data_IF_349089073390
#
_entry.id   IF_349089073390
#
_cell.length_a   1.000
_cell.length_b   1.000
_cell.length_c   1.000
_cell.angle_alpha   90.00
_cell.angle_beta   90.00
_cell.angle_gamma   90.00
#
_symmetry.space_group_name_H-M   'P 1'
#
loop_
_entity.id
_entity.type
_entity.pdbx_description
1 polymer ?
#
# COMPACT_ATOMS: atom_id res chain seq x y z
N UNK A 1 -4.46 76.47 46.78
CA UNK A 1 -3.87 76.14 45.80
C UNK A 1 -4.65 75.27 44.87
N UNK A 2 -4.51 75.96 43.66
CA UNK A 2 -5.70 74.99 42.47
C UNK A 2 -5.01 74.44 41.59
N UNK A 3 -4.85 73.43 41.27
CA UNK A 3 -3.58 72.88 40.43
C UNK A 3 -4.21 73.03 39.02
N UNK A 4 -3.78 73.26 37.56
CA UNK A 4 -4.48 73.19 36.73
C UNK A 4 -3.71 72.60 35.80
N UNK A 5 -4.42 70.98 35.00
CA UNK A 5 -4.15 69.75 34.66
C UNK A 5 -4.88 70.19 32.58
N UNK A 6 -3.64 69.62 32.00
CA UNK A 6 -4.69 69.54 31.01
C UNK A 6 -3.82 68.23 30.22
N UNK A 7 -2.88 67.69 30.96
CA UNK A 7 -2.18 66.45 30.32
C UNK A 7 -2.97 65.33 30.04
N UNK A 8 -3.13 64.17 29.16
CA UNK A 8 -3.93 63.33 29.00
C UNK A 8 -3.46 62.21 29.94
N UNK A 9 -4.02 61.38 30.71
CA UNK A 9 -3.17 59.89 30.93
C UNK A 9 -2.85 59.36 30.32
N UNK A 10 -1.60 58.73 30.70
CA UNK A 10 -0.78 57.48 29.46
C UNK A 10 -0.62 56.65 30.63
N UNK A 11 -0.85 54.97 29.60
CA UNK A 11 -0.47 53.86 30.00
C UNK A 11 0.64 53.99 29.96
N UNK A 12 1.56 52.59 30.67
CA UNK A 12 2.76 52.14 30.57
C UNK A 12 3.11 51.04 31.40
N UNK A 13 3.45 49.72 31.26
CA UNK A 13 3.26 49.20 30.00
C UNK A 13 1.61 48.87 29.79
N UNK A 14 1.56 48.70 28.59
CA UNK A 14 0.35 47.86 28.09
C UNK A 14 0.55 46.31 27.54
N UNK A 15 -0.06 45.11 27.68
CA UNK A 15 0.51 43.93 27.90
C UNK A 15 -0.58 43.17 27.64
N UNK A 16 -0.75 42.05 26.71
CA UNK A 16 -1.38 41.01 26.44
C UNK A 16 -0.78 39.67 26.46
N UNK A 17 -1.74 38.78 27.33
CA UNK A 17 -1.15 37.37 26.57
C UNK A 17 -2.94 36.74 26.79
N UNK A 18 -2.45 35.51 26.31
CA UNK A 18 -3.53 34.08 26.47
C UNK A 18 -3.24 33.25 27.95
N UNK A 19 -4.37 32.71 28.15
CA UNK A 19 -3.93 31.44 29.59
C UNK A 19 -3.73 30.55 28.75
N UNK A 20 -3.69 30.20 27.50
CA UNK A 20 -3.19 29.34 26.37
C UNK A 20 -1.35 28.88 26.22
N UNK A 21 -0.95 27.81 26.66
CA UNK A 21 0.18 27.66 26.29
C UNK A 21 1.12 27.70 25.20
N UNK A 22 0.30 27.60 24.17
CA UNK A 22 0.85 27.45 22.78
C UNK A 22 1.67 28.29 22.21
N UNK A 23 2.43 28.49 21.79
CA UNK A 23 3.17 30.02 21.60
C UNK A 23 3.35 30.91 22.68
N UNK A 24 3.50 30.79 24.08
CA UNK A 24 3.70 31.23 25.11
C UNK A 24 2.59 32.30 25.08
N UNK A 25 1.33 32.02 25.06
CA UNK A 25 0.40 33.08 25.19
C UNK A 25 -0.40 33.80 23.82
N UNK A 26 0.41 34.14 22.71
CA UNK A 26 0.40 34.62 21.74
C UNK A 26 -0.99 34.12 20.66
N UNK A 27 -1.67 32.75 21.30
CA UNK A 27 -2.59 31.94 20.31
C UNK A 27 -3.35 31.59 21.40
N UNK A 28 -4.45 31.50 20.75
CA UNK A 28 -5.53 31.43 21.87
C UNK A 28 -6.89 30.50 20.83
N UNK A 29 -7.87 29.78 21.77
CA UNK A 29 -8.96 29.36 20.95
C UNK A 29 -10.03 29.72 21.87
N UNK A 30 -11.42 29.47 21.68
CA UNK A 30 -12.60 29.60 22.10
C UNK A 30 -12.56 29.08 23.76
N UNK A 31 -13.20 29.52 24.89
CA UNK A 31 -12.65 29.41 25.74
C UNK A 31 -11.77 29.74 27.05
N UNK A 32 -10.76 30.19 26.07
CA UNK A 32 -9.56 30.39 26.72
C UNK A 32 -9.50 32.02 27.39
N UNK A 33 -9.18 32.30 28.02
CA UNK A 33 -8.77 33.93 28.57
C UNK A 33 -7.48 34.71 28.54
N UNK A 34 -8.18 35.95 27.67
CA UNK A 34 -7.03 36.73 27.58
C UNK A 34 -7.04 37.61 28.44
N UNK A 35 -5.80 38.06 28.88
CA UNK A 35 -5.22 39.14 30.03
C UNK A 35 -4.84 40.14 29.56
N UNK A 36 -5.24 41.39 29.87
CA UNK A 36 -4.23 42.68 29.30
C UNK A 36 -3.91 43.53 30.84
N UNK A 37 -2.99 43.53 30.81
CA UNK A 37 -2.44 44.03 32.49
C UNK A 37 -1.79 45.27 31.59
N UNK A 38 -1.94 46.93 32.27
CA UNK A 38 -1.88 47.78 32.42
C UNK A 38 -0.94 48.44 33.41
N UNK A 39 -0.61 49.43 33.72
CA UNK A 39 -0.41 50.60 34.35
C UNK A 39 -0.16 51.95 33.93
N UNK A 40 -0.89 53.27 34.66
CA UNK A 40 -1.00 54.23 34.68
C UNK A 40 0.21 55.24 34.95
N UNK A 41 0.50 55.80 34.53
CA UNK A 41 1.90 56.99 34.76
C UNK A 41 0.66 57.71 35.92
N UNK A 42 -0.26 57.77 36.16
CA UNK A 42 -1.03 58.79 37.31
C UNK A 42 -2.44 58.24 37.43
N UNK A 43 -2.74 58.67 38.88
CA UNK A 43 -4.23 58.25 39.24
C UNK A 43 -5.62 57.88 38.57
N UNK A 44 -6.21 57.39 38.25
CA UNK A 44 -7.10 57.26 37.11
C UNK A 44 -8.49 57.63 38.22
N UNK A 45 -9.73 58.81 37.87
CA UNK A 45 -11.20 58.44 37.80
C UNK A 45 -11.83 57.38 37.66
N UNK A 46 -11.67 57.06 36.67
CA UNK A 46 -12.45 56.18 35.69
C UNK A 46 -11.35 55.52 34.58
N UNK A 47 -12.26 54.25 34.42
CA UNK A 47 -11.28 53.39 33.12
C UNK A 47 -12.72 52.66 32.62
N UNK A 48 -12.54 52.67 31.09
CA UNK A 48 -13.84 52.02 30.14
C UNK A 48 -12.56 51.23 29.23
N UNK A 49 -13.07 50.08 29.09
CA UNK A 49 -12.78 49.12 28.43
C UNK A 49 -13.15 48.67 27.41
N UNK A 50 -13.07 48.21 26.09
CA UNK A 50 -14.02 47.06 25.21
C UNK A 50 -12.66 46.04 24.78
N UNK A 51 -13.17 45.07 24.55
CA UNK A 51 -12.42 43.79 24.30
C UNK A 51 -13.28 42.97 23.06
N UNK A 52 -12.65 42.60 21.88
CA UNK A 52 -13.50 42.34 20.94
C UNK A 52 -14.22 43.28 20.65
N UNK A 53 -15.85 43.23 20.67
CA UNK A 53 -17.08 43.84 20.79
C UNK A 53 -17.63 44.21 22.23
N UNK A 54 -17.40 43.55 22.91
CA UNK A 54 -18.18 43.63 24.21
C UNK A 54 -16.81 44.83 24.78
N UNK A 55 -18.07 45.18 25.94
CA UNK A 55 -17.43 46.36 27.27
C UNK A 55 -17.38 45.56 28.64
N UNK A 56 -16.04 45.25 29.01
CA UNK A 56 -15.51 44.78 29.68
C UNK A 56 -15.49 45.64 30.95
N UNK A 57 -15.25 44.73 32.16
CA UNK A 57 -14.88 45.73 33.73
C UNK A 57 -12.89 45.63 33.34
N UNK A 58 -12.97 46.30 34.18
CA UNK A 58 -11.51 47.21 34.14
C UNK A 58 -11.04 46.85 36.24
N UNK A 59 -10.27 45.94 36.04
CA UNK A 59 -10.18 45.61 37.74
C UNK A 59 -8.89 46.50 37.78
N UNK A 60 -8.94 46.96 39.32
CA UNK A 60 -8.26 47.98 39.23
C UNK A 60 -6.94 46.86 40.81
N UNK A 61 -5.88 46.72 40.12
CA UNK A 61 -5.02 45.78 41.51
C UNK A 61 -4.16 46.39 42.35
N UNK A 62 -4.24 47.75 42.63
CA UNK A 62 -3.62 48.84 43.30
C UNK A 62 -2.56 49.57 42.68
N UNK A 63 -1.87 50.59 43.21
CA UNK A 63 -0.67 50.91 43.20
C UNK A 63 -0.52 51.55 41.35
N UNK A 64 -1.87 51.95 40.90
CA UNK A 64 -2.32 52.29 39.17
C UNK A 64 -2.26 51.31 38.29
N UNK A 65 -2.27 49.61 38.92
CA UNK A 65 -1.80 48.66 38.00
C UNK A 65 -3.63 48.14 37.96
N UNK A 66 -3.53 47.99 36.79
CA UNK A 66 -5.18 48.02 36.33
C UNK A 66 -4.85 46.35 35.33
N UNK A 67 -5.99 45.38 35.43
CA UNK A 67 -6.17 43.87 34.52
C UNK A 67 -7.52 44.19 34.00
N UNK A 68 -7.51 43.02 33.11
CA UNK A 68 -8.56 42.81 32.03
C UNK A 68 -8.89 41.96 32.04
N UNK A 69 -10.06 41.05 32.35
CA UNK A 69 -10.09 39.41 31.63
C UNK A 69 -11.18 39.33 30.94
N UNK A 70 -11.22 38.62 29.53
CA UNK A 70 -12.39 38.32 28.38
C UNK A 70 -11.42 37.33 28.28
N UNK A 71 -12.54 35.92 28.85
CA UNK A 71 -12.89 34.80 28.35
C UNK A 71 -13.37 34.68 26.68
N UNK A 72 -12.61 34.29 25.72
CA UNK A 72 -13.27 34.17 24.25
C UNK A 72 -14.20 33.06 23.74
N UNK A 73 -15.22 33.43 23.46
CA UNK A 73 -16.48 32.70 22.91
C UNK A 73 -16.24 32.33 21.38
N UNK A 74 -16.62 31.17 21.30
CA UNK A 74 -17.34 30.83 19.33
C UNK A 74 -17.80 31.77 18.66
N UNK A 75 -18.35 32.96 19.20
CA UNK A 75 -19.09 34.11 18.50
C UNK A 75 -17.99 34.81 18.26
N UNK A 76 -16.65 34.63 18.86
CA UNK A 76 -15.90 35.66 18.52
C UNK A 76 -15.23 35.67 17.34
N UNK A 77 -14.52 36.95 16.58
CA UNK A 77 -14.08 36.50 14.95
C UNK A 77 -12.80 36.56 15.32
N UNK A 78 -12.74 35.07 14.38
CA UNK A 78 -10.96 34.11 14.47
C UNK A 78 -9.99 35.86 13.92
N UNK A 79 -9.11 35.27 14.48
CA UNK A 79 -7.94 36.44 14.25
C UNK A 79 -7.50 37.01 15.18
N UNK A 80 -6.70 38.70 14.56
CA UNK A 80 -6.23 39.27 15.99
C UNK A 80 -7.29 40.06 17.20
N UNK A 81 -6.65 39.64 18.45
CA UNK A 81 -7.31 40.01 19.76
C UNK A 81 -7.37 41.34 19.27
N UNK A 82 -8.52 41.81 19.30
CA UNK A 82 -8.34 43.96 19.38
C UNK A 82 -9.32 43.91 20.77
N UNK A 83 -8.75 45.29 21.42
CA UNK A 83 -9.16 45.94 22.44
C UNK A 83 -8.87 47.64 22.27
N UNK A 84 -9.94 47.89 23.01
CA UNK A 84 -9.76 49.64 23.19
C UNK A 84 -9.66 49.98 24.50
N UNK A 85 -9.20 50.48 25.03
CA UNK A 85 -8.88 51.24 26.67
C UNK A 85 -9.19 53.10 26.53
N UNK A 86 -9.67 53.56 27.41
CA UNK A 86 -9.99 54.49 27.63
C UNK A 86 -9.74 55.50 29.46
N UNK A 87 -8.67 55.98 29.60
CA UNK A 87 -8.92 56.18 30.78
C UNK A 87 -8.71 57.81 31.18
N UNK A 88 -9.46 58.19 32.25
CA UNK A 88 -9.87 59.43 32.71
C UNK A 88 -8.92 59.59 33.88
N UNK A 89 -8.31 61.08 34.23
CA UNK A 89 -7.80 61.44 35.17
C UNK A 89 -8.56 62.37 36.48
N UNK A 90 -7.48 61.98 37.60
CA UNK A 90 -8.59 62.87 38.54
C UNK A 90 -8.85 64.72 38.31
N UNK A 91 -8.76 64.98 37.36
CA UNK A 91 -8.95 66.43 36.65
C UNK A 91 -10.31 66.48 35.47
N UNK A 92 -10.27 65.28 35.13
CA UNK A 92 -11.18 64.90 34.29
C UNK A 92 -10.67 64.96 32.27
N UNK A 93 -9.71 64.82 32.27
CA UNK A 93 -8.79 64.54 30.76
C UNK A 93 -8.68 62.93 30.31
N UNK A 94 -9.32 63.05 29.24
CA UNK A 94 -9.05 61.68 28.83
C UNK A 94 -8.41 61.35 27.99
N UNK A 95 -7.64 60.19 27.84
CA UNK A 95 -6.62 59.46 27.28
C UNK A 95 -7.35 59.67 26.00
N UNK A 96 -6.22 59.63 24.74
CA UNK A 96 -6.52 58.92 23.31
C UNK A 96 -6.79 57.73 23.16
N UNK A 97 -7.18 56.81 22.16
CA UNK A 97 -7.69 55.20 22.33
C UNK A 97 -6.70 54.63 22.50
N UNK A 98 -6.87 53.89 23.43
CA UNK A 98 -5.27 52.73 23.55
C UNK A 98 -5.57 50.82 22.83
N UNK A 99 -5.71 50.86 21.66
CA UNK A 99 -5.76 49.83 21.05
C UNK A 99 -4.39 48.76 20.32
N UNK A 100 -3.65 49.31 21.56
CA UNK A 100 -2.31 48.80 21.13
C UNK A 100 -1.32 48.51 22.55
N UNK A 101 -0.83 47.35 22.30
CA UNK A 101 -0.05 46.86 23.46
C UNK A 101 1.51 47.82 23.44
N UNK A 102 1.97 48.03 24.49
CA UNK A 102 3.38 49.12 23.95
C UNK A 102 5.02 48.32 24.12
N UNK A 103 4.61 46.96 24.28
CA UNK A 103 5.57 46.04 24.64
C UNK A 103 5.41 45.17 23.00
N UNK A 104 4.76 45.41 22.23
CA UNK A 104 4.38 44.84 20.98
C UNK A 104 3.79 43.02 21.25
N UNK A 105 3.57 42.70 22.51
CA UNK A 105 2.67 41.41 22.35
C UNK A 105 0.95 41.58 21.64
N UNK A 106 0.99 40.33 21.42
CA UNK A 106 -0.65 39.98 20.35
C UNK A 106 -0.59 38.97 20.84
N UNK A 107 -2.46 38.53 21.20
CA UNK A 107 -2.97 37.41 21.26
C UNK A 107 -3.78 36.96 19.38
N UNK A 108 -3.53 36.06 19.30
CA UNK A 108 -4.50 35.78 17.72
C UNK A 108 -5.50 34.15 18.03
N UNK A 109 -6.90 34.34 18.07
CA UNK A 109 -7.91 33.85 18.26
C UNK A 109 -7.91 32.66 16.89
N UNK A 110 -7.28 32.18 17.02
CA UNK A 110 -7.54 30.33 16.63
C UNK A 110 -8.46 29.36 16.95
N UNK A 111 -9.53 29.46 15.85
CA UNK A 111 -10.92 28.60 15.98
C UNK A 111 -11.50 27.60 14.63
N UNK A 112 -9.96 27.67 13.76
CA UNK A 112 -9.93 26.67 12.81
C UNK A 112 -9.87 25.37 13.10
N UNK A 113 -10.14 24.17 12.51
CA UNK A 113 -9.77 22.47 12.93
C UNK A 113 -8.98 22.52 11.94
N UNK A 114 -7.77 21.68 12.30
CA UNK A 114 -6.42 21.17 12.20
C UNK A 114 -6.96 20.26 10.75
N UNK A 115 -6.50 19.87 9.55
CA UNK A 115 -6.75 18.88 8.17
C UNK A 115 -5.44 18.36 8.18
N UNK A 116 -5.86 16.85 7.60
CA UNK A 116 -4.86 16.71 7.21
C UNK A 116 -4.53 16.75 5.56
N UNK A 117 -3.84 17.32 4.78
CA UNK A 117 -3.05 17.27 3.47
C UNK A 117 -3.24 16.19 2.64
N UNK A 118 -2.00 15.45 3.51
CA UNK A 118 -1.40 14.44 3.07
C UNK A 118 -1.13 12.84 3.82
N UNK A 119 -1.66 11.95 3.65
CA UNK A 119 -2.26 10.44 4.31
C UNK A 119 -1.60 9.40 3.39
N UNK A 120 -0.79 8.19 3.55
CA UNK A 120 -0.40 7.50 2.98
C UNK A 120 0.45 6.26 3.55
N UNK A 121 0.11 4.80 3.17
CA UNK A 121 0.33 3.55 4.24
C UNK A 121 1.10 2.78 3.45
N UNK A 122 2.13 2.35 3.42
CA UNK A 122 2.74 1.64 3.06
C UNK A 122 3.07 0.18 3.50
N UNK A 123 3.80 -0.98 3.35
CA UNK A 123 4.15 -1.92 3.92
C UNK A 123 5.98 -2.35 3.88
N UNK A 124 6.39 -2.48 4.34
CA UNK A 124 8.45 -2.68 4.07
C UNK A 124 8.45 -4.03 3.29
N UNK A 125 7.22 -4.77 2.60
CA UNK A 125 7.24 -5.73 1.64
C UNK A 125 7.77 -5.13 0.70
N UNK A 126 8.23 -6.47 -0.34
CA UNK A 126 8.54 -6.64 -1.99
C UNK A 126 7.27 -5.66 -2.39
N UNK A 127 6.17 -6.16 -2.25
CA UNK A 127 4.82 -5.03 -2.81
C UNK A 127 3.98 -4.69 -1.58
N UNK A 128 4.41 -2.84 -1.57
CA UNK A 128 4.32 -2.29 -0.68
C UNK A 128 2.69 -2.14 -0.04
N UNK A 129 1.73 -2.71 -1.02
CA UNK A 129 0.58 -2.36 -0.64
C UNK A 129 -0.08 -4.31 0.24
N UNK A 130 1.10 -5.00 0.25
CA UNK A 130 0.66 -6.49 0.70
C UNK A 130 1.52 -6.61 1.89
N UNK A 131 1.05 -7.15 3.14
CA UNK A 131 1.87 -7.53 4.34
C UNK A 131 1.65 -9.07 4.98
N UNK A 132 2.50 -9.23 5.47
CA UNK A 132 2.08 -10.71 5.88
C UNK A 132 2.72 -10.65 7.41
N UNK A 133 2.57 -11.79 7.95
CA UNK A 133 3.46 -11.53 9.77
C UNK A 133 4.74 -11.24 9.85
N UNK A 134 4.66 -10.40 10.91
CA UNK A 134 6.17 -9.78 10.86
C UNK A 134 6.98 -8.66 10.03
N UNK A 135 5.62 -7.95 8.61
CA UNK A 135 6.24 -7.18 8.10
C UNK A 135 6.10 -5.79 8.94
N UNK A 136 6.37 -4.95 8.54
CA UNK A 136 5.91 -3.69 9.07
C UNK A 136 5.48 -2.33 8.09
N UNK A 137 4.34 -1.98 8.50
CA UNK A 137 3.85 -0.95 7.80
C UNK A 137 3.78 -0.12 8.36
N UNK A 138 3.84 1.29 7.56
CA UNK A 138 4.32 2.75 7.92
C UNK A 138 2.93 3.40 7.81
N UNK A 139 2.46 4.14 8.24
CA UNK A 139 1.87 5.58 8.16
C UNK A 139 1.93 6.71 8.20
N UNK A 140 2.37 7.43 7.77
CA UNK A 140 2.69 9.04 6.83
C UNK A 140 1.93 10.11 6.66
N UNK A 141 1.73 10.96 7.25
CA UNK A 141 1.36 12.33 7.15
C UNK A 141 1.50 13.30 7.57
N UNK A 142 1.30 14.39 6.88
CA UNK A 142 1.25 15.60 6.98
C UNK A 142 -0.23 16.63 7.61
N UNK A 143 0.02 17.61 8.14
CA UNK A 143 -1.16 18.41 8.14
C UNK A 143 -0.88 19.84 7.69
N UNK A 144 -1.90 20.98 7.55
CA UNK A 144 -1.80 21.47 6.88
C UNK A 144 -1.20 22.44 7.94
N UNK A 145 -0.92 22.25 8.53
CA UNK A 145 -0.54 23.44 10.58
C UNK A 145 -0.07 22.56 11.70
N UNK A 146 1.06 22.83 12.24
CA UNK A 146 1.70 22.05 13.28
C UNK A 146 0.88 21.46 14.12
N UNK A 147 0.53 19.95 14.82
CA UNK A 147 0.13 19.80 15.46
C UNK A 147 0.66 20.05 16.70
N UNK A 148 -0.04 19.92 18.05
CA UNK A 148 -0.06 19.56 19.65
C UNK A 148 0.08 18.04 19.61
N UNK A 149 -0.62 17.43 19.41
CA UNK A 149 -0.39 16.04 19.09
C UNK A 149 -1.02 15.26 18.09
N UNK A 150 -1.00 13.87 17.90
CA UNK A 150 -1.65 12.85 17.25
C UNK A 150 -1.34 11.84 18.01
N UNK A 151 -2.42 10.88 17.56
CA UNK A 151 -2.41 9.68 17.94
C UNK A 151 -3.47 8.68 16.60
N UNK A 152 -2.42 7.72 16.79
CA UNK A 152 -2.77 6.47 15.84
C UNK A 152 -2.94 5.43 16.09
N UNK A 153 -3.93 4.66 15.74
CA UNK A 153 -4.45 3.16 15.86
C UNK A 153 -4.28 2.22 14.36
N UNK A 154 -3.60 1.50 14.71
CA UNK A 154 -3.34 0.63 13.85
C UNK A 154 -4.01 -0.60 13.71
N UNK A 155 -4.94 -1.09 13.11
CA UNK A 155 -5.09 -2.63 13.66
C UNK A 155 -5.62 -2.90 15.17
N UNK A 156 -6.16 -1.23 15.84
CA UNK A 156 -6.82 -1.71 16.95
C UNK A 156 -5.86 -0.98 18.12
N UNK A 157 -4.47 -1.50 17.27
CA UNK A 157 -3.52 -1.04 19.03
C UNK A 157 -2.78 0.17 18.61
N UNK A 158 -2.44 0.89 19.62
CA UNK A 158 -1.93 2.14 19.49
C UNK A 158 -0.76 2.25 19.01
N UNK A 159 -0.04 3.33 18.41
CA UNK A 159 1.03 2.95 17.68
C UNK A 159 1.86 4.13 18.23
N UNK A 160 2.61 3.83 18.24
CA UNK A 160 3.43 5.37 18.93
C UNK A 160 4.05 6.43 17.77
N UNK A 161 3.68 7.95 17.49
CA UNK A 161 3.75 8.91 16.42
C UNK A 161 5.39 9.68 16.59
N UNK A 162 5.95 9.34 15.66
CA UNK A 162 7.21 10.05 15.54
C UNK A 162 6.65 11.47 14.77
N UNK A 163 7.68 12.82 14.81
CA UNK A 163 7.47 14.26 13.86
C UNK A 163 9.40 14.29 13.70
N UNK A 164 9.08 14.84 12.24
CA UNK A 164 10.11 15.36 11.89
C UNK A 164 9.96 15.99 10.89
N UNK A 165 10.65 17.48 10.74
CA UNK A 165 10.31 18.45 9.86
C UNK A 165 8.89 18.70 9.29
N UNK A 166 7.57 18.61 10.47
CA UNK A 166 6.23 18.82 9.22
C UNK A 166 5.94 17.02 8.99
N UNK A 167 6.77 15.74 8.54
CA UNK A 167 5.89 14.99 8.76
C UNK A 167 5.77 14.02 9.82
N UNK A 168 4.44 13.47 9.95
CA UNK A 168 4.25 12.78 11.27
C UNK A 168 4.19 11.00 10.71
N UNK A 169 4.98 10.19 11.24
CA UNK A 169 5.08 9.21 10.93
C UNK A 169 4.49 7.67 12.12
N UNK A 170 4.07 6.67 11.66
CA UNK A 170 3.75 5.63 13.11
C UNK A 170 3.96 4.31 12.08
N UNK A 171 4.48 3.51 13.09
CA UNK A 171 4.94 1.96 12.62
C UNK A 171 3.83 1.14 13.26
N UNK A 172 3.41 0.40 12.57
CA UNK A 172 2.99 -1.34 13.22
C UNK A 172 3.67 -2.23 12.57
N UNK A 173 3.76 -3.59 13.60
CA UNK A 173 4.50 -5.08 13.12
C UNK A 173 3.06 -5.73 12.72
N UNK A 174 2.40 -6.61 11.93
CA UNK A 174 1.70 -7.14 11.39
C UNK A 174 2.02 -8.73 12.50
N UNK A 175 0.76 -8.52 13.38
CA UNK A 175 0.51 -9.76 14.23
C UNK A 175 -0.38 -11.13 13.99
N UNK A 176 -0.07 -12.00 14.57
CA UNK A 176 -1.02 -13.61 14.62
C UNK A 176 -2.45 -13.07 14.74
N UNK A 177 -2.62 -11.97 15.59
CA UNK A 177 -4.00 -11.62 15.33
C UNK A 177 -4.70 -10.96 14.05
N UNK A 178 -3.66 -10.17 13.70
CA UNK A 178 -4.15 -9.67 12.14
C UNK A 178 -3.84 -10.49 10.67
N UNK A 179 -3.31 -11.97 10.95
CA UNK A 179 -3.74 -12.91 10.15
C UNK A 179 -5.15 -13.88 10.32
N UNK A 180 -5.39 -13.49 11.19
CA UNK A 180 -6.83 -14.45 11.69
C UNK A 180 -8.09 -13.39 10.62
N UNK A 181 -7.87 -12.28 10.37
CA UNK A 181 -8.92 -11.54 9.68
C UNK A 181 -8.57 -10.86 8.68
N UNK A 182 -7.49 -10.99 8.07
CA UNK A 182 -7.30 -10.55 6.72
C UNK A 182 -7.43 -9.55 6.47
N UNK A 183 -7.74 -9.06 4.96
CA UNK A 183 -8.22 -7.97 4.70
C UNK A 183 -6.97 -6.54 4.48
N UNK A 184 -7.59 -5.61 4.37
CA UNK A 184 -7.12 -3.97 4.31
C UNK A 184 -6.44 -4.05 6.03
N UNK A 185 -5.60 -3.17 6.41
CA UNK A 185 -5.23 -3.18 7.14
C UNK A 185 -5.95 -1.68 7.88
N UNK A 186 -6.71 -1.80 8.84
CA UNK A 186 -7.31 -0.46 9.35
C UNK A 186 -6.43 0.81 10.25
N UNK A 187 -6.68 2.21 10.40
CA UNK A 187 -6.37 2.92 11.00
C UNK A 187 -7.40 3.99 11.40
N UNK A 188 -6.71 4.70 12.34
CA UNK A 188 -7.15 5.91 12.64
C UNK A 188 -6.51 6.46 13.06
N UNK A 189 -6.43 8.06 12.55
CA UNK A 189 -5.64 9.60 13.34
C UNK A 189 -6.58 10.43 14.00
N UNK A 190 -6.56 10.44 15.27
CA UNK A 190 -6.69 11.29 15.77
C UNK A 190 -5.76 12.73 16.15
N UNK A 191 -6.18 14.13 16.12
CA UNK A 191 -5.03 14.91 16.14
C UNK A 191 -5.92 16.00 16.74
N UNK A 192 -4.75 17.29 17.09
CA UNK A 192 -4.85 18.41 17.45
C UNK A 192 -4.07 19.62 17.46
N UNK A 193 -4.26 20.84 17.48
CA UNK A 193 -3.46 22.00 16.75
C UNK A 193 -2.80 22.41 17.90
N UNK A 194 -2.02 23.59 17.60
CA UNK A 194 -1.46 24.26 19.02
C UNK A 194 -2.13 25.24 19.77
N UNK A 195 -3.53 25.09 19.67
CA UNK A 195 -4.04 26.08 20.74
C UNK A 195 -5.37 25.01 21.07
N UNK A 196 -5.47 23.75 20.52
CA UNK A 196 -6.20 22.98 20.91
C UNK A 196 -7.53 22.71 19.98
N UNK A 197 -7.51 22.99 18.86
CA UNK A 197 -8.87 22.40 18.32
C UNK A 197 -8.33 21.44 17.55
N UNK A 198 -9.61 20.37 17.90
CA UNK A 198 -9.33 18.78 17.64
C UNK A 198 -10.15 18.78 16.19
N UNK A 199 -9.24 18.60 15.06
CA UNK A 199 -9.31 17.64 14.35
C UNK A 199 -10.66 16.71 13.89
N UNK A 200 -11.18 16.54 12.85
CA UNK A 200 -11.70 15.49 12.81
C UNK A 200 -10.75 14.02 12.56
N UNK A 201 -11.34 12.76 13.23
CA UNK A 201 -10.82 11.73 13.32
C UNK A 201 -10.26 11.10 11.69
N UNK A 202 -9.22 10.56 11.02
CA UNK A 202 -9.10 10.37 9.36
C UNK A 202 -8.82 8.81 9.93
N UNK A 203 -9.22 8.09 8.63
CA UNK A 203 -8.85 6.61 8.48
C UNK A 203 -9.16 6.11 7.09
N UNK A 204 -8.57 7.39 6.26
CA UNK A 204 -8.44 7.11 4.70
C UNK A 204 -7.17 7.65 4.46
N UNK A 205 -6.75 7.53 3.15
CA UNK A 205 -5.50 7.92 2.63
C UNK A 205 -5.83 8.92 1.31
N UNK A 206 -4.94 9.77 1.18
CA UNK A 206 -5.39 10.60 0.14
C UNK A 206 -4.76 10.42 -0.80
N UNK A 207 -4.31 9.68 -1.24
CA UNK A 207 -3.26 8.75 -2.80
C UNK A 207 -3.77 8.02 -2.82
N UNK A 208 -5.26 7.01 -2.07
CA UNK A 208 -5.44 5.70 -2.51
C UNK A 208 -4.54 4.52 -2.46
N UNK A 209 -3.05 4.78 -1.36
CA UNK A 209 -2.40 3.86 -1.23
C UNK A 209 -3.40 2.95 0.23
N UNK A 210 -2.91 1.37 0.45
CA UNK A 210 -3.39 0.76 1.16
C UNK A 210 -2.49 -0.29 1.42
N UNK A 211 -2.54 -1.09 2.63
CA UNK A 211 -2.43 -2.22 2.58
C UNK A 211 -3.03 -3.51 3.03
N UNK A 212 -2.89 -4.60 2.26
CA UNK A 212 -3.20 -5.93 2.26
C UNK A 212 -3.10 -6.81 3.06
N UNK A 213 -3.53 -7.42 3.76
CA UNK A 213 -3.18 -8.54 5.02
C UNK A 213 -3.69 -9.51 4.41
N UNK A 214 -1.96 -10.64 3.78
CA UNK A 214 -2.48 -12.19 2.84
C UNK A 214 -2.06 -12.53 4.41
N UNK A 215 -3.13 -14.01 4.07
CA UNK A 215 -3.29 -14.71 5.67
C UNK A 215 -2.62 -16.28 4.87
N UNK A 216 -2.57 -16.66 3.93
CA UNK A 216 -2.04 -17.86 3.31
C UNK A 216 -2.02 -18.21 2.38
N UNK A 217 -1.07 -19.22 2.45
CA UNK A 217 -0.39 -19.40 0.86
C UNK A 217 -0.95 -19.65 -0.20
N UNK A 218 -0.44 -19.47 -1.18
CA UNK A 218 -1.09 -19.27 -2.53
C UNK A 218 -1.74 -20.67 -3.15
N UNK A 219 -2.91 -20.76 -3.45
CA UNK A 219 -3.22 -22.21 -3.76
C UNK A 219 -3.49 -22.32 -5.58
N UNK A 220 -3.20 -23.62 -5.52
CA UNK A 220 -3.46 -24.07 -6.94
C UNK A 220 -4.84 -24.16 -7.55
N UNK A 221 -5.13 -23.21 -8.91
CA UNK A 221 -6.55 -23.19 -9.76
C UNK A 221 -6.54 -24.02 -10.97
N UNK A 222 -5.54 -24.48 -11.35
CA UNK A 222 -5.20 -24.99 -12.46
C UNK A 222 -3.69 -25.37 -13.16
N UNK A 223 -3.47 -26.42 -13.59
CA UNK A 223 -2.46 -26.52 -14.11
C UNK A 223 -2.63 -27.65 -15.47
N UNK A 224 -2.48 -27.21 -16.73
CA UNK A 224 -2.24 -28.21 -17.98
C UNK A 224 -0.83 -28.24 -18.50
N UNK A 225 -0.94 -29.09 -19.02
CA UNK A 225 0.27 -29.52 -20.08
C UNK A 225 -0.08 -30.08 -21.45
N UNK A 226 1.09 -29.41 -22.10
CA UNK A 226 0.70 -29.84 -24.00
C UNK A 226 2.01 -29.91 -24.56
N UNK A 227 1.99 -30.64 -25.99
CA UNK A 227 3.53 -30.57 -26.53
C UNK A 227 3.03 -29.44 -27.91
N UNK A 228 3.74 -29.28 -28.52
CA UNK A 228 3.43 -28.47 -29.75
C UNK A 228 3.54 -29.71 -31.01
N UNK A 229 3.65 -31.03 -30.37
CA UNK A 229 3.20 -31.53 -31.99
C UNK A 229 1.93 -31.82 -32.01
N UNK A 230 1.87 -32.54 -33.64
CA UNK A 230 0.19 -31.89 -33.98
C UNK A 230 -0.58 -32.71 -33.13
N UNK A 231 -0.65 -33.88 -32.48
CA UNK A 231 -1.17 -34.96 -31.14
C UNK A 231 -0.44 -33.66 -29.88
N UNK A 232 -1.26 -33.21 -29.43
CA UNK A 232 -0.59 -32.42 -28.01
C UNK A 232 0.01 -33.14 -26.96
N UNK A 233 -0.77 -34.73 -26.94
CA UNK A 233 -0.59 -35.39 -26.12
C UNK A 233 1.05 -36.27 -26.60
N UNK A 234 1.53 -36.23 -27.12
CA UNK A 234 2.78 -36.53 -27.92
C UNK A 234 3.41 -35.77 -27.73
N UNK A 235 5.15 -35.92 -27.80
CA UNK A 235 5.95 -35.09 -28.35
C UNK A 235 7.25 -35.99 -28.48
N UNK A 236 8.03 -35.67 -29.30
CA UNK A 236 9.28 -36.17 -29.75
C UNK A 236 10.16 -35.28 -29.71
N UNK A 237 11.68 -35.70 -30.37
CA UNK A 237 12.79 -34.71 -29.95
C UNK A 237 12.66 -33.50 -30.86
N UNK A 238 12.91 -32.26 -30.28
CA UNK A 238 12.86 -30.97 -31.14
C UNK A 238 11.44 -30.49 -30.47
N UNK A 239 10.39 -30.96 -30.14
CA UNK A 239 9.09 -30.79 -29.63
C UNK A 239 9.40 -30.08 -28.81
N UNK A 240 8.23 -28.83 -28.44
CA UNK A 240 8.05 -28.13 -26.67
C UNK A 240 7.02 -28.43 -26.14
N UNK A 241 7.47 -28.72 -24.90
CA UNK A 241 6.61 -29.19 -24.21
C UNK A 241 5.99 -28.02 -23.04
N UNK A 242 5.21 -27.48 -23.02
CA UNK A 242 4.20 -26.13 -22.23
C UNK A 242 3.44 -26.70 -20.98
N UNK A 243 4.17 -26.23 -19.77
CA UNK A 243 2.98 -26.08 -18.69
C UNK A 243 2.77 -24.29 -18.15
N UNK A 244 0.90 -24.32 -18.36
CA UNK A 244 0.33 -23.27 -17.99
C UNK A 244 -0.36 -23.98 -16.57
N UNK A 245 -0.06 -22.70 -15.57
CA UNK A 245 -0.68 -22.71 -14.41
C UNK A 245 -1.55 -21.59 -13.81
N UNK A 246 -2.80 -21.39 -13.38
CA UNK A 246 -3.24 -20.27 -12.81
C UNK A 246 -3.31 -20.31 -11.07
N UNK A 247 -3.20 -19.85 -10.71
CA UNK A 247 -3.04 -19.86 -8.69
C UNK A 247 -4.25 -18.75 -8.53
N UNK A 248 -4.52 -18.64 -7.08
CA UNK A 248 -5.39 -17.70 -6.93
C UNK A 248 -5.15 -16.45 -6.28
N UNK A 249 -3.27 -16.17 -6.31
CA UNK A 249 -2.87 -14.52 -6.04
C UNK A 249 -1.68 -14.65 -6.33
N UNK A 250 -0.59 -13.34 -6.74
CA UNK A 250 0.44 -13.51 -7.21
C UNK A 250 1.26 -14.58 -6.47
N UNK A 251 2.56 -14.84 -7.42
CA UNK A 251 3.35 -15.47 -6.90
C UNK A 251 5.33 -14.96 -7.46
N UNK A 252 6.27 -15.36 -6.05
CA UNK A 252 7.32 -14.85 -6.18
C UNK A 252 8.51 -15.79 -6.92
N UNK A 253 8.25 -15.18 -8.12
CA UNK A 253 9.33 -15.59 -9.44
C UNK A 253 10.18 -15.29 -9.65
N UNK A 254 11.35 -15.60 -10.53
CA UNK A 254 12.79 -14.73 -10.56
C UNK A 254 12.13 -13.78 -11.44
N UNK A 255 12.97 -12.36 -11.32
CA UNK A 255 12.62 -11.05 -12.16
C UNK A 255 11.26 -10.72 -11.42
N UNK A 256 11.08 -11.18 -9.91
CA UNK A 256 10.19 -10.20 -9.35
C UNK A 256 11.08 -9.01 -8.88
N UNK A 257 10.46 -7.86 -8.24
CA UNK A 257 10.94 -6.66 -7.38
C UNK A 257 12.43 -7.20 -7.06
N UNK A 258 13.42 -6.18 -7.03
CA UNK A 258 15.24 -6.37 -6.84
C UNK A 258 15.23 -6.71 -5.27
N UNK A 259 14.40 -6.56 -4.53
CA UNK A 259 14.55 -6.58 -3.22
C UNK A 259 14.08 -8.25 -2.84
N UNK A 260 13.44 -8.97 -3.87
CA UNK A 260 12.68 -10.41 -3.84
C UNK A 260 13.83 -11.56 -3.42
N UNK A 261 13.81 -12.23 -2.21
CA UNK A 261 15.22 -13.13 -1.87
C UNK A 261 13.99 -14.28 -2.02
N UNK A 262 15.38 -15.25 -2.39
CA UNK A 262 14.86 -16.73 -2.44
C UNK A 262 14.20 -17.52 -1.07
N UNK A 263 13.24 -17.91 -1.27
CA UNK A 263 12.70 -18.97 -2.40
C UNK A 263 12.01 -18.44 -3.37
N UNK A 264 12.05 -19.22 -5.21
CA UNK A 264 11.22 -18.25 -5.55
C UNK A 264 10.83 -19.68 -6.50
N UNK A 265 8.83 -19.17 -6.91
CA UNK A 265 8.12 -20.22 -7.57
C UNK A 265 9.40 -20.99 -8.63
N UNK A 266 9.21 -22.21 -8.76
CA UNK A 266 9.82 -22.60 -9.69
C UNK A 266 9.40 -23.71 -10.51
N UNK A 267 9.55 -24.45 -11.11
CA UNK A 267 9.23 -25.37 -12.60
C UNK A 267 9.92 -26.13 -13.00
N UNK A 268 9.58 -27.26 -12.88
CA UNK A 268 9.90 -28.62 -13.55
C UNK A 268 9.60 -29.00 -14.84
N UNK A 269 9.77 -29.96 -16.01
CA UNK A 269 9.20 -30.57 -17.19
C UNK A 269 10.41 -31.57 -17.26
N UNK A 270 10.08 -32.62 -17.10
CA UNK A 270 11.25 -33.73 -17.34
C UNK A 270 11.66 -33.74 -15.50
N UNK A 271 13.09 -34.01 -16.48
CA UNK A 271 14.13 -33.71 -14.78
C UNK A 271 14.51 -32.25 -14.80
N UNK A 272 14.39 -31.21 -16.27
CA UNK A 272 14.46 -30.49 -16.47
C UNK A 272 14.02 -29.06 -15.94
N UNK A 273 14.89 -28.14 -15.09
CA UNK A 273 14.08 -27.19 -14.68
C UNK A 273 14.22 -25.60 -15.96
N UNK A 274 12.96 -25.32 -15.88
CA UNK A 274 12.32 -24.35 -17.05
C UNK A 274 12.14 -22.66 -15.97
N UNK A 275 12.56 -21.99 -16.84
CA UNK A 275 12.12 -20.35 -16.44
C UNK A 275 10.36 -20.20 -16.26
N UNK A 276 10.11 -19.72 -15.05
CA UNK A 276 8.30 -19.42 -15.17
C UNK A 276 8.13 -18.11 -15.04
N UNK A 277 7.61 -17.48 -16.11
CA UNK A 277 6.94 -16.33 -16.72
C UNK A 277 5.57 -16.09 -16.60
N UNK A 278 5.23 -14.92 -15.96
CA UNK A 278 3.97 -14.74 -15.51
C UNK A 278 3.19 -13.74 -17.10
N UNK A 279 2.26 -14.27 -17.43
CA UNK A 279 1.40 -13.49 -17.84
C UNK A 279 1.00 -12.41 -17.42
N UNK A 280 1.27 -11.30 -17.91
CA UNK A 280 1.17 -9.66 -16.95
C UNK A 280 -0.34 -9.21 -16.92
N UNK A 281 -0.52 -8.74 -15.81
CA UNK A 281 -1.53 -8.44 -14.99
C UNK A 281 -2.32 -9.22 -14.86
N UNK A 282 -2.08 -10.88 -14.59
CA UNK A 282 -2.69 -11.98 -13.94
C UNK A 282 -1.72 -12.95 -12.97
N UNK A 283 -2.90 -13.89 -12.49
CA UNK A 283 -2.17 -15.12 -11.93
C UNK A 283 -2.00 -16.10 -12.68
N UNK A 284 -2.08 -16.21 -13.96
CA UNK A 284 -1.64 -17.15 -14.83
C UNK A 284 0.19 -17.15 -14.70
N UNK A 285 0.74 -18.67 -15.03
CA UNK A 285 2.29 -18.67 -15.31
C UNK A 285 2.92 -19.97 -16.09
N UNK A 286 3.64 -19.46 -16.71
CA UNK A 286 4.03 -20.81 -18.06
C UNK A 286 5.23 -21.24 -18.12
N UNK A 287 5.63 -21.98 -17.98
CA UNK A 287 7.01 -22.42 -18.98
C UNK A 287 7.13 -23.70 -19.70
N UNK A 288 7.95 -23.66 -20.66
CA UNK A 288 8.31 -24.49 -21.55
C UNK A 288 10.02 -25.42 -21.77
N UNK A 289 10.07 -26.12 -22.33
CA UNK A 289 10.97 -27.17 -22.62
C UNK A 289 11.22 -27.99 -23.58
N UNK A 290 12.14 -27.70 -24.96
CA UNK A 290 12.23 -28.85 -25.78
C UNK A 290 13.06 -29.88 -25.78
N UNK A 291 12.34 -30.98 -25.99
CA UNK A 291 12.57 -32.22 -25.40
C UNK A 291 14.22 -32.93 -26.11
N UNK A 292 14.59 -33.27 -25.73
CA UNK A 292 15.94 -33.70 -26.65
C UNK A 292 16.38 -35.24 -26.61
N UNK A 293 17.55 -35.59 -26.67
CA UNK A 293 18.14 -36.93 -27.35
C UNK A 293 18.45 -37.83 -25.34
N UNK A 294 18.67 -36.86 -24.95
CA UNK A 294 19.06 -37.24 -23.49
C UNK A 294 17.92 -37.18 -22.87
N UNK A 295 16.62 -36.76 -22.98
CA UNK A 295 15.40 -36.86 -21.83
C UNK A 295 14.97 -38.65 -22.20
N UNK A 296 14.25 -38.74 -20.78
CA UNK A 296 13.54 -40.16 -20.57
C UNK A 296 12.51 -40.35 -21.31
N UNK A 297 12.47 -41.52 -22.24
CA UNK A 297 11.13 -41.98 -22.82
C UNK A 297 9.90 -42.20 -21.77
N UNK A 298 8.86 -42.13 -22.65
CA UNK A 298 7.55 -42.46 -21.57
C UNK A 298 6.86 -40.94 -21.04
N UNK A 299 6.03 -41.59 -20.06
CA UNK A 299 5.33 -40.04 -19.48
C UNK A 299 6.02 -38.99 -18.70
N UNK A 300 6.31 -37.57 -19.55
CA UNK A 300 7.10 -37.23 -19.11
C UNK A 300 6.37 -36.22 -17.85
N UNK A 301 7.15 -36.37 -16.63
CA UNK A 301 6.32 -35.74 -15.07
C UNK A 301 6.59 -34.18 -15.22
N UNK A 302 6.14 -33.70 -14.21
CA UNK A 302 5.96 -32.08 -14.17
C UNK A 302 5.94 -31.84 -12.33
N UNK A 303 6.99 -30.94 -12.35
CA UNK A 303 6.94 -30.48 -10.74
C UNK A 303 6.61 -28.97 -10.45
N UNK A 304 6.02 -28.26 -9.93
CA UNK A 304 5.36 -27.31 -9.42
C UNK A 304 5.55 -26.61 -8.10
N UNK A 305 6.99 -25.81 -7.66
CA UNK A 305 7.05 -25.76 -6.51
C UNK A 305 6.81 -23.63 -6.24
N UNK A 306 5.33 -23.33 -5.46
CA UNK A 306 5.14 -22.19 -5.46
C UNK A 306 5.51 -21.27 -4.33
N UNK A 307 5.81 -20.51 -3.90
CA UNK A 307 5.23 -18.98 -3.05
C UNK A 307 4.99 -17.95 -3.50
N UNK A 308 4.13 -17.70 -2.69
CA UNK A 308 3.32 -15.84 -2.87
C UNK A 308 4.83 -14.90 -2.71
N UNK A 309 4.14 -13.59 -2.76
CA UNK A 309 4.75 -12.36 -3.03
C UNK A 309 4.69 -11.98 -1.39
N UNK A 310 4.61 -12.78 -0.16
CA UNK A 310 5.23 -12.11 0.99
C UNK A 310 6.70 -12.09 1.52
N UNK A 311 6.43 -12.29 2.96
CA UNK A 311 7.68 -11.87 3.53
C UNK A 311 9.18 -12.53 3.19
N UNK A 312 10.40 -12.27 3.89
CA UNK A 312 11.25 -13.02 2.83
C UNK A 312 11.48 -14.11 3.07
N UNK A 313 10.55 -15.23 3.58
CA UNK A 313 10.05 -16.82 3.71
C UNK A 313 9.14 -17.41 2.59
N UNK A 314 8.18 -16.44 2.37
CA UNK A 314 7.16 -16.74 1.30
C UNK A 314 6.52 -17.52 1.89
N UNK A 315 5.20 -17.39 1.67
CA UNK A 315 4.14 -18.86 2.27
C UNK A 315 4.37 -19.69 1.12
N UNK A 316 4.10 -21.23 1.23
CA UNK A 316 4.31 -22.15 0.21
C UNK A 316 3.56 -22.78 -0.03
N UNK A 317 3.11 -22.52 -1.10
CA UNK A 317 1.49 -23.41 -1.71
C UNK A 317 2.15 -25.20 -1.82
N UNK A 318 1.58 -26.45 -1.31
CA UNK A 318 1.42 -27.03 -1.92
C UNK A 318 2.11 -27.66 -3.17
N UNK A 319 3.32 -28.52 -2.97
CA UNK A 319 3.63 -29.14 -4.22
C UNK A 319 2.87 -30.03 -5.54
N UNK A 320 2.91 -29.40 -6.73
CA UNK A 320 2.14 -29.52 -7.82
C UNK A 320 2.66 -30.94 -8.80
N UNK A 321 2.27 -31.98 -8.87
CA UNK A 321 3.29 -33.15 -9.67
C UNK A 321 1.91 -33.37 -10.67
N UNK A 322 1.07 -33.11 -10.52
CA UNK A 322 -0.09 -33.27 -11.84
C UNK A 322 -0.94 -32.35 -12.06
N UNK A 323 -1.18 -32.45 -13.37
CA UNK A 323 -2.56 -31.29 -14.22
C UNK A 323 -4.16 -31.78 -13.61
N UNK A 324 -4.69 -30.92 -13.49
CA UNK A 324 -5.97 -30.81 -12.70
C UNK A 324 -6.39 -31.17 -13.81
N UNK A 325 -6.59 -31.51 -15.13
CA UNK A 325 -7.16 -31.92 -16.48
C UNK A 325 -7.17 -32.74 -17.35
N UNK A 326 -6.10 -33.59 -16.70
CA UNK A 326 -5.83 -34.87 -16.74
C UNK A 326 -5.03 -34.56 -18.05
N UNK A 327 -4.81 -33.96 -18.06
CA UNK A 327 -3.39 -33.39 -19.50
C UNK A 327 -2.24 -34.46 -19.57
N UNK A 328 -1.68 -34.78 -20.20
CA UNK A 328 -0.05 -35.42 -19.91
C UNK A 328 0.51 -35.24 -21.40
N UNK A 329 1.70 -35.31 -21.69
CA UNK A 329 2.58 -35.25 -22.52
C UNK A 329 3.33 -36.98 -22.49
N UNK A 330 3.84 -37.70 -23.25
CA UNK A 330 4.40 -38.94 -23.59
C UNK A 330 5.17 -38.48 -24.20
N UNK A 331 7.01 -38.86 -24.43
CA UNK A 331 7.81 -38.35 -24.93
C UNK A 331 8.07 -39.89 -25.70
N UNK A 332 8.40 -39.80 -27.10
CA UNK A 332 8.91 -41.06 -27.86
C UNK A 332 9.95 -40.35 -28.31
N UNK A 333 10.59 -41.06 -28.65
CA UNK A 333 11.81 -40.76 -29.77
C UNK A 333 12.71 -41.99 -30.14
N UNK A 334 12.05 -42.83 -29.88
CA UNK A 334 12.32 -44.46 -30.69
C UNK A 334 11.35 -44.21 -32.02
N UNK A 335 11.97 -44.60 -33.12
CA UNK A 335 11.83 -44.69 -34.57
C UNK A 335 11.36 -46.52 -34.95
N UNK A 336 10.33 -46.14 -35.14
CA UNK A 336 9.22 -47.45 -35.91
C UNK A 336 10.11 -48.62 -36.50
N UNK A 337 10.02 -49.44 -36.25
CA UNK A 337 10.76 -50.29 -36.72
C UNK A 337 9.77 -51.25 -37.23
N UNK A 338 10.00 -52.12 -38.50
CA UNK A 338 9.62 -53.57 -39.02
C UNK A 338 10.10 -54.64 -38.42
N UNK A 339 9.26 -55.35 -38.04
CA UNK A 339 9.74 -56.47 -36.86
C UNK A 339 9.49 -58.04 -38.14
N UNK A 340 9.26 -57.64 -38.76
CA UNK A 340 8.59 -58.64 -39.77
C UNK A 340 8.23 -58.06 -41.41
N UNK A 341 8.60 -58.67 -42.43
CA UNK A 341 8.04 -58.33 -43.53
C UNK A 341 7.88 -59.64 -44.46
N UNK A 342 7.01 -59.52 -45.27
CA UNK A 342 7.08 -61.07 -46.40
C UNK A 342 5.97 -60.38 -47.40
N UNK A 343 6.77 -60.44 -48.80
CA UNK A 343 6.19 -60.09 -50.20
C UNK A 343 6.20 -61.79 -50.72
N UNK A 344 4.87 -61.69 -51.20
CA UNK A 344 3.99 -63.04 -51.47
C UNK A 344 3.28 -62.77 -52.63
N UNK A 345 3.22 -63.51 -53.61
CA UNK A 345 2.61 -63.75 -55.11
C UNK A 345 1.59 -64.77 -54.76
N UNK A 346 0.60 -64.28 -55.26
CA UNK A 346 -1.21 -65.46 -55.26
C UNK A 346 -1.08 -66.17 -56.55
N UNK A 347 0.29 -66.25 -57.27
CA UNK A 347 0.67 -67.19 -58.09
C UNK A 347 0.59 -68.79 -57.61
N UNK A 348 -0.03 -69.89 -58.24
CA UNK A 348 -0.52 -70.99 -58.31
C UNK A 348 0.46 -71.94 -58.35
N UNK A 349 1.66 -71.58 -58.99
CA UNK A 349 2.78 -72.18 -58.48
C UNK A 349 4.29 -71.95 -57.89
N UNK A 350 3.86 -70.96 -57.02
CA UNK A 350 4.80 -70.30 -55.76
C UNK A 350 4.16 -69.23 -55.51
N UNK A 351 4.53 -68.88 -54.32
CA UNK A 351 4.52 -67.56 -53.78
C UNK A 351 5.43 -66.23 -54.24
N UNK A 352 6.69 -66.93 -54.44
CA UNK A 352 7.74 -66.70 -55.66
C UNK A 352 7.91 -66.29 -56.43
N UNK A 353 7.07 -66.10 -57.94
CA UNK A 353 6.76 -65.98 -58.85
C UNK A 353 5.15 -64.96 -59.08
N UNK A 354 5.45 -64.28 -59.97
CA UNK A 354 4.16 -64.01 -60.45
C UNK A 354 4.34 -63.29 -61.73
N UNK A 355 2.97 -63.83 -62.62
CA UNK A 355 2.93 -63.02 -63.87
C UNK A 355 1.71 -62.23 -64.42
N UNK A 356 1.57 -61.81 -65.19
CA UNK A 356 0.39 -60.55 -65.67
C UNK A 356 -0.56 -60.79 -64.61
N UNK A 357 -1.56 -59.75 -64.26
CA UNK A 357 -2.52 -60.25 -63.79
C UNK A 357 -2.61 -61.07 -61.95
N UNK A 358 -1.22 -61.39 -61.64
CA UNK A 358 -1.03 -62.13 -60.20
C UNK A 358 -1.10 -61.09 -59.11
N UNK A 359 -2.08 -61.02 -58.05
CA UNK A 359 -1.44 -60.10 -56.87
C UNK A 359 -0.49 -59.71 -56.10
N UNK A 360 0.72 -58.82 -55.79
CA UNK A 360 1.54 -59.10 -55.03
C UNK A 360 0.87 -57.99 -53.39
N UNK A 361 1.49 -58.76 -52.20
CA UNK A 361 1.10 -58.78 -51.25
C UNK A 361 2.48 -58.38 -50.36
N UNK A 362 2.38 -57.18 -49.62
CA UNK A 362 3.68 -56.86 -48.87
C UNK A 362 2.93 -57.01 -47.56
N UNK A 363 3.25 -57.69 -46.32
CA UNK A 363 2.79 -57.59 -45.37
C UNK A 363 3.80 -57.66 -44.24
N UNK A 364 3.54 -56.85 -43.68
CA UNK A 364 4.78 -56.47 -42.46
C UNK A 364 4.19 -56.04 -40.80
N UNK A 365 4.57 -56.43 -39.92
CA UNK A 365 4.22 -56.05 -38.70
C UNK A 365 5.55 -54.80 -37.54
N UNK A 366 5.01 -54.01 -37.21
CA UNK A 366 5.64 -53.06 -37.09
C UNK A 366 5.71 -53.25 -34.73
N UNK A 367 7.01 -52.59 -34.34
CA UNK A 367 7.29 -52.81 -33.19
C UNK A 367 5.90 -51.64 -32.12
N UNK A 368 5.57 -50.97 -33.32
CA UNK A 368 4.44 -49.66 -32.70
C UNK A 368 3.56 -49.51 -33.36
N UNK A 369 2.23 -48.74 -32.70
CA UNK A 369 1.38 -48.02 -33.67
C UNK A 369 1.87 -46.82 -34.83
N UNK A 370 2.16 -46.86 -36.35
CA UNK A 370 1.93 -45.92 -36.87
C UNK A 370 0.91 -45.20 -37.20
N UNK A 371 1.09 -43.67 -37.24
CA UNK A 371 0.72 -42.60 -37.69
C UNK A 371 -0.21 -42.15 -39.53
N UNK A 372 1.00 -42.76 -40.17
CA UNK A 372 0.78 -42.78 -41.42
C UNK A 372 1.45 -43.96 -42.15
N UNK A 373 1.47 -44.34 -43.15
CA UNK A 373 2.40 -45.29 -44.10
C UNK A 373 2.53 -44.95 -45.52
N UNK A 374 3.55 -44.92 -45.86
CA UNK A 374 4.12 -44.81 -47.67
C UNK A 374 4.82 -46.03 -47.81
N UNK A 375 4.31 -47.00 -48.65
CA UNK A 375 4.68 -47.98 -49.62
C UNK A 375 5.24 -47.83 -50.95
N UNK A 376 5.68 -48.29 -51.47
CA UNK A 376 6.20 -48.23 -53.09
C UNK A 376 6.85 -49.51 -53.53
N UNK A 377 6.28 -49.91 -54.69
CA UNK A 377 6.70 -51.35 -55.59
C UNK A 377 7.07 -51.21 -56.55
N UNK A 378 8.01 -51.31 -57.49
CA UNK A 378 8.43 -51.26 -58.76
C UNK A 378 8.43 -49.37 -58.97
N UNK A 379 8.78 -48.60 -57.70
CA UNK A 379 7.96 -46.94 -58.38
C UNK A 379 6.62 -46.70 -57.53
N UNK A 380 5.90 -47.07 -57.89
CA UNK A 380 4.48 -47.23 -58.15
C UNK A 380 4.28 -46.80 -56.28
N UNK A 381 3.47 -46.06 -55.60
CA UNK A 381 2.96 -45.58 -54.44
C UNK A 381 1.78 -46.70 -54.46
N UNK A 382 1.86 -47.79 -53.37
CA UNK A 382 0.68 -48.08 -53.24
C UNK A 382 0.16 -48.09 -51.30
N UNK A 383 -1.43 -48.09 -51.43
CA UNK A 383 -1.85 -47.31 -50.42
C UNK A 383 -2.39 -48.74 -49.70
#
# INVERSE_FOLDING_TARGET
QVFFDKTKPTLSPVTIISDNLCSSGSIAKAENIVTINFTSLEPLLSTFAMFMSDTVLVMNEGSDNYRIDYQLTSEDTEGDVSFLIQVTDLTGNVSDDIITTTDGSSVNLDQTLPILDYVHIESNNSYSSIAVLGDIVTLTFESVEPLSSADVVMSGASVAVTESGGVYSATYTIQDSDMLTGGFLPFTIDFIDCPGNIGLTDSTTSDESFVSIDIGPPEMVSVKMFSSNQDSSWAKVGDSVFVYFVVNEPLKIVGSPADAVAPFSSLKIGENSVEVSNVPNTTTYNGFYIMDESDIEGSVPLEILFYDIGSQAGNNGSPVQTTTDESKVIFDKTKPRITQASFLSNNTYGDSLAKVNDVATISFVLDEKLRSISTTVDGDSII
#
